data_IF_719909962392
#
_entry.id   IF_719909962392
#
_cell.length_a   1.000
_cell.length_b   1.000
_cell.length_c   1.000
_cell.angle_alpha   90.00
_cell.angle_beta   90.00
_cell.angle_gamma   90.00
#
_symmetry.space_group_name_H-M   'P 1'
#
loop_
_entity.id
_entity.type
_entity.pdbx_description
1 polymer ?
#
# COMPACT_ATOMS: atom_id res chain seq x y z
N UNK A 1 -11.87 -0.57 11.58
CA UNK A 1 -12.59 0.58 10.16
C UNK A 1 -13.11 -0.40 9.28
N UNK A 2 -14.43 -0.38 8.85
CA UNK A 2 -14.48 -1.23 7.94
C UNK A 2 -15.38 0.40 6.61
N UNK A 3 -14.00 -0.11 5.63
CA UNK A 3 -14.01 1.10 4.63
C UNK A 3 -14.26 0.34 3.25
N UNK A 4 -15.99 0.79 2.88
CA UNK A 4 -15.99 0.41 1.08
C UNK A 4 -15.66 1.38 0.83
N UNK A 5 -15.40 1.02 -1.05
CA UNK A 5 -14.83 1.94 -2.09
C UNK A 5 -14.84 3.26 -2.07
N UNK A 6 -14.06 4.70 -1.90
CA UNK A 6 -14.15 5.49 -1.95
C UNK A 6 -14.86 6.34 -0.66
N UNK A 7 -14.74 5.66 0.22
CA UNK A 7 -15.18 6.35 1.73
C UNK A 7 -14.25 7.01 2.23
N UNK A 8 -13.24 7.44 2.04
CA UNK A 8 -12.05 8.05 2.75
C UNK A 8 -11.87 6.93 4.16
N UNK A 9 -11.41 5.86 3.83
CA UNK A 9 -10.64 4.89 4.92
C UNK A 9 -9.19 5.47 5.26
N UNK A 10 -8.07 5.60 4.12
CA UNK A 10 -6.93 6.11 4.53
C UNK A 10 -7.06 7.82 5.20
N UNK A 11 -7.71 8.35 4.62
CA UNK A 11 -7.71 9.93 5.48
C UNK A 11 -8.82 9.61 7.09
N UNK A 12 -10.11 8.46 6.70
CA UNK A 12 -9.99 8.54 8.27
C UNK A 12 -9.47 8.12 9.08
N UNK A 13 -8.44 7.06 8.74
CA UNK A 13 -7.13 6.56 9.32
C UNK A 13 -6.08 7.54 9.93
N UNK A 14 -5.80 8.34 8.87
CA UNK A 14 -4.67 9.25 9.29
C UNK A 14 -5.01 10.27 10.73
N UNK A 15 -6.74 10.64 10.22
CA UNK A 15 -6.89 11.51 11.62
C UNK A 15 -7.00 10.33 12.91
N UNK A 16 -7.49 9.15 12.61
CA UNK A 16 -7.24 9.10 13.73
C UNK A 16 -5.87 8.29 14.78
N UNK A 17 -4.88 8.54 13.98
CA UNK A 17 -3.78 8.19 13.60
C UNK A 17 -3.19 9.60 14.99
N UNK A 18 -3.73 11.05 13.94
CA UNK A 18 -3.43 12.00 14.41
C UNK A 18 -3.90 12.51 15.79
N UNK A 19 -5.33 12.01 15.79
CA UNK A 19 -6.30 12.41 17.17
C UNK A 19 -5.54 11.73 18.28
N UNK A 20 -4.75 10.27 17.90
CA UNK A 20 -4.23 9.35 18.90
C UNK A 20 -2.83 9.63 19.45
N UNK A 21 -2.03 10.67 18.64
CA UNK A 21 -0.86 11.45 18.90
C UNK A 21 -0.87 12.30 19.68
N UNK A 22 -2.08 12.99 20.34
CA UNK A 22 -2.18 13.79 21.14
C UNK A 22 -2.30 13.42 22.33
N UNK A 23 -2.19 11.73 22.55
CA UNK A 23 -2.62 11.61 24.12
C UNK A 23 -0.94 10.33 24.12
N UNK A 24 -0.72 9.57 22.84
CA UNK A 24 0.48 8.81 22.63
C UNK A 24 2.00 9.53 22.21
N UNK A 25 3.01 9.43 22.97
CA UNK A 25 3.81 10.02 22.29
C UNK A 25 4.39 9.45 20.79
N UNK A 26 4.19 7.77 20.97
CA UNK A 26 4.49 7.47 19.58
C UNK A 26 3.41 6.24 19.13
N UNK A 27 3.60 6.37 17.76
CA UNK A 27 1.87 4.38 17.71
C UNK A 27 3.15 3.82 16.35
N UNK A 28 2.85 2.70 16.14
CA UNK A 28 3.25 2.04 15.01
C UNK A 28 1.95 2.20 13.99
N UNK A 29 2.58 2.18 12.55
CA UNK A 29 1.80 2.34 11.49
C UNK A 29 2.20 1.26 10.17
N UNK A 30 1.74 0.03 9.80
CA UNK A 30 1.76 -0.67 9.15
C UNK A 30 0.73 -0.81 8.14
N UNK A 31 1.43 -1.11 6.82
CA UNK A 31 0.01 -1.99 5.79
C UNK A 31 1.10 -2.78 5.10
N UNK A 32 0.16 -4.05 4.37
CA UNK A 32 0.53 -4.92 3.52
C UNK A 32 1.67 -4.63 2.49
N UNK A 33 1.65 -3.46 1.79
CA UNK A 33 2.42 -2.86 0.73
C UNK A 33 3.18 -1.68 1.04
N UNK A 34 4.15 -1.63 0.49
CA UNK A 34 5.24 -0.46 0.61
C UNK A 34 4.41 0.85 0.28
N UNK A 35 3.86 0.82 -1.29
CA UNK A 35 2.98 1.63 -1.70
C UNK A 35 1.84 2.04 -0.59
N UNK A 36 0.89 0.94 0.29
CA UNK A 36 0.32 1.49 1.31
C UNK A 36 0.79 2.70 2.21
N UNK A 37 2.09 1.90 2.98
CA UNK A 37 3.11 2.45 3.81
C UNK A 37 2.86 3.49 3.44
N UNK A 38 3.95 4.00 2.37
CA UNK A 38 4.00 5.54 1.87
C UNK A 38 3.05 6.54 1.77
N UNK A 39 2.14 5.89 1.17
CA UNK A 39 0.75 7.00 0.82
C UNK A 39 0.48 7.45 2.27
N UNK A 40 -0.19 6.62 3.15
CA UNK A 40 -0.68 6.94 4.66
C UNK A 40 0.44 7.57 5.69
N UNK A 41 1.95 7.27 5.51
CA UNK A 41 3.12 8.42 5.19
C UNK A 41 3.29 9.91 5.38
N UNK A 42 2.61 9.96 3.84
CA UNK A 42 2.89 11.48 3.01
C UNK A 42 1.84 12.01 3.37
N UNK A 43 0.83 11.45 4.12
CA UNK A 43 -0.17 12.52 4.42
C UNK A 43 -0.39 12.76 5.64
N UNK A 44 0.13 11.91 6.90
CA UNK A 44 0.93 12.41 7.83
C UNK A 44 2.47 13.23 8.28
N UNK A 45 2.88 13.23 6.74
CA UNK A 45 3.84 14.29 6.83
C UNK A 45 3.53 15.69 6.54
N UNK A 46 2.47 15.59 5.32
CA UNK A 46 1.63 16.47 4.94
C UNK A 46 1.27 17.81 6.18
N UNK A 47 0.80 16.69 7.15
CA UNK A 47 0.38 17.36 8.28
C UNK A 47 1.12 17.42 9.94
N UNK A 48 2.40 17.50 9.25
CA UNK A 48 3.57 18.13 10.16
C UNK A 48 3.81 16.98 11.31
N UNK A 49 3.17 15.99 11.15
CA UNK A 49 3.64 14.56 12.06
C UNK A 49 4.87 13.66 11.52
N UNK A 50 5.61 14.03 12.73
CA UNK A 50 7.50 13.02 11.94
C UNK A 50 7.15 11.81 12.08
N UNK A 51 7.65 11.08 11.12
CA UNK A 51 7.30 10.00 10.27
C UNK A 51 8.98 9.67 10.61
N UNK A 52 9.30 7.98 11.03
CA UNK A 52 10.35 7.50 10.25
C UNK A 52 9.78 5.81 10.04
N UNK A 53 10.12 6.11 8.36
CA UNK A 53 10.12 4.81 7.79
C UNK A 53 10.82 3.82 7.93
N UNK A 54 10.87 3.01 8.27
CA UNK A 54 11.48 1.38 8.17
C UNK A 54 11.11 0.49 7.02
N UNK A 55 12.25 0.67 6.37
CA UNK A 55 11.82 -0.71 4.53
C UNK A 55 13.53 0.42 3.99
N UNK A 56 13.54 -1.36 3.31
CA UNK A 56 14.73 -0.83 1.70
C UNK A 56 14.49 0.46 1.20
N UNK A 57 14.96 1.30 0.80
CA UNK A 57 15.17 2.33 0.55
C UNK A 57 14.63 1.85 -1.28
N UNK A 58 15.26 1.13 -1.58
CA UNK A 58 15.00 1.17 -3.40
C UNK A 58 13.78 0.36 -3.15
N UNK A 59 12.31 0.50 -2.19
CA UNK A 59 11.36 -0.07 -2.18
C UNK A 59 10.31 1.23 -2.21
N UNK A 60 10.78 2.00 -1.50
CA UNK A 60 10.18 3.14 -0.95
C UNK A 60 9.65 4.66 -1.68
N UNK A 61 8.99 5.10 -1.81
CA UNK A 61 8.89 6.02 -3.54
C UNK A 61 9.54 7.29 -2.73
N UNK A 62 9.62 8.24 -3.67
CA UNK A 62 11.07 9.35 -4.24
C UNK A 62 10.23 10.79 -2.87
N UNK A 63 9.36 10.30 -2.60
CA UNK A 63 8.52 11.32 -1.26
C UNK A 63 9.11 11.06 -0.11
N UNK A 64 9.37 10.02 -0.13
CA UNK A 64 9.56 8.95 1.59
C UNK A 64 10.97 8.54 1.96
N UNK A 65 11.73 8.88 0.31
CA UNK A 65 12.98 8.12 0.89
C UNK A 65 13.69 9.21 1.72
N UNK A 66 13.28 10.32 1.95
CA UNK A 66 14.28 11.49 2.77
C UNK A 66 14.11 11.25 4.29
N UNK A 67 12.55 10.13 4.62
CA UNK A 67 12.03 9.88 6.24
C UNK A 67 12.35 8.77 6.05
N UNK A 68 13.07 7.76 5.39
CA UNK A 68 13.63 6.48 5.28
C UNK A 68 14.92 5.93 7.02
N UNK A 69 14.99 5.12 7.39
CA UNK A 69 15.67 4.75 8.48
C UNK A 69 16.95 4.91 8.35
N UNK A 70 17.55 4.36 7.19
CA UNK A 70 18.51 4.44 6.36
C UNK A 70 19.46 5.58 5.89
N UNK A 71 18.71 6.50 5.52
CA UNK A 71 18.71 7.62 4.93
C UNK A 71 19.08 8.77 6.22
N UNK A 72 18.38 9.12 7.16
CA UNK A 72 18.07 9.73 8.10
C UNK A 72 19.94 8.86 8.80
N UNK A 73 19.76 7.77 9.43
CA UNK A 73 21.07 7.16 10.18
C UNK A 73 22.12 7.86 9.52
N UNK A 74 22.40 7.78 8.04
CA UNK A 74 23.41 8.01 7.06
C UNK A 74 23.65 9.69 7.49
N UNK A 75 23.04 10.48 7.14
CA UNK A 75 22.85 11.95 7.47
C UNK A 75 23.19 12.38 8.63
N UNK A 76 22.98 11.66 9.89
CA UNK A 76 23.14 11.78 11.14
C UNK A 76 24.55 12.53 11.03
N UNK A 77 24.63 13.90 11.95
CA UNK A 77 26.09 14.18 12.58
C UNK A 77 27.08 13.32 12.61
N UNK A 78 26.80 12.14 13.44
CA UNK A 78 27.74 11.11 14.42
C UNK A 78 27.68 10.16 13.30
N UNK A 79 27.26 10.04 12.28
CA UNK A 79 27.66 8.88 11.41
C UNK A 79 29.40 8.85 10.13
N UNK A 80 30.00 9.76 10.08
CA UNK A 80 31.22 9.98 9.49
C UNK A 80 32.42 9.46 10.61
N UNK A 81 31.64 9.50 12.51
CA UNK A 81 32.54 8.97 12.80
C UNK A 81 32.22 7.49 13.52
N UNK A 82 31.25 7.21 12.92
CA UNK A 82 30.87 6.09 12.90
C UNK A 82 31.39 5.15 11.78
N UNK A 83 31.22 5.50 10.79
CA UNK A 83 32.11 5.41 9.34
C UNK A 83 33.18 4.91 9.92
N UNK A 84 33.86 5.53 10.11
CA UNK A 84 35.32 6.00 10.41
C UNK A 84 35.98 4.60 11.19
N UNK A 85 35.64 4.09 11.91
CA UNK A 85 35.70 3.46 13.20
C UNK A 85 35.13 1.95 12.72
N UNK A 86 33.98 2.23 11.83
CA UNK A 86 33.67 0.54 11.08
C UNK A 86 34.85 0.18 9.95
N UNK A 87 35.25 1.56 9.50
CA UNK A 87 36.34 1.44 8.31
C UNK A 87 37.76 1.03 9.04
N UNK A 88 38.28 1.27 10.18
CA UNK A 88 39.41 1.17 10.94
C UNK A 88 38.72 -0.35 11.03
N UNK A 89 38.21 -1.10 12.30
CA UNK A 89 37.78 -2.45 12.48
C UNK A 89 38.33 -3.29 11.07
N UNK A 90 37.55 -2.75 10.12
CA UNK A 90 37.27 -3.72 9.12
C UNK A 90 39.12 -3.92 8.54
N UNK A 91 39.74 -2.62 8.39
CA UNK A 91 41.76 -2.80 8.12
C UNK A 91 42.05 -3.86 9.31
N UNK A 92 41.79 -3.44 10.47
CA UNK A 92 42.20 -4.19 11.30
C UNK A 92 42.48 -5.96 11.51
N UNK A 93 41.13 -6.15 10.62
CA UNK A 93 40.49 -7.45 10.60
C UNK A 93 41.72 -7.76 9.37
N UNK A 94 41.53 -7.22 8.24
CA UNK A 94 42.08 -7.68 6.81
C UNK A 94 43.70 -7.81 7.31
N UNK A 95 44.77 -6.94 8.34
CA UNK A 95 46.20 -6.63 8.35
C UNK A 95 46.00 -7.76 9.71
N UNK A 96 45.49 -8.49 10.29
CA UNK A 96 46.36 -9.10 11.32
C UNK A 96 46.81 -10.02 11.05
N UNK A 97 48.57 -9.94 11.28
CA UNK A 97 49.75 -10.66 11.60
C UNK A 97 49.56 -11.59 12.28
N UNK A 98 49.94 -12.85 12.39
CA UNK A 98 50.38 -14.14 13.04
C UNK A 98 51.31 -13.54 14.59
N UNK A 99 51.00 -13.54 15.71
CA UNK A 99 51.64 -13.15 16.78
C UNK A 99 51.63 -11.93 17.61
N UNK A 100 50.47 -11.29 18.16
CA UNK A 100 49.99 -9.86 18.42
C UNK A 100 48.66 -9.91 18.97
N UNK A 101 48.12 -10.90 19.45
CA UNK A 101 46.48 -11.75 19.79
C UNK A 101 46.34 -10.34 21.21
N UNK A 102 46.82 -10.55 22.10
CA UNK A 102 46.08 -9.40 23.08
C UNK A 102 45.58 -8.27 22.99
N UNK A 103 46.92 -7.16 22.06
CA UNK A 103 46.58 -6.15 22.57
C UNK A 103 46.03 -5.81 21.16
N UNK A 104 45.53 -6.59 20.14
CA UNK A 104 44.57 -6.64 19.02
C UNK A 104 43.16 -6.53 19.55
N UNK A 105 42.75 -7.91 20.27
CA UNK A 105 41.51 -7.97 20.92
C UNK A 105 40.93 -7.00 21.84
N UNK A 106 42.03 -6.19 22.38
CA UNK A 106 41.69 -4.81 23.01
C UNK A 106 41.24 -4.04 22.28
N UNK A 107 41.84 -3.94 20.98
CA UNK A 107 41.55 -2.47 20.15
C UNK A 107 40.35 -2.64 19.75
N UNK A 108 40.25 -4.22 18.89
CA UNK A 108 39.07 -3.90 18.22
C UNK A 108 37.93 -4.35 18.95
N UNK A 109 38.16 -4.65 20.45
CA UNK A 109 36.48 -4.32 21.19
C UNK A 109 36.25 -3.22 21.59
N UNK A 110 37.54 -2.53 21.73
CA UNK A 110 37.44 -0.97 22.72
C UNK A 110 36.99 -0.05 20.99
N UNK A 111 37.00 -0.59 19.54
CA UNK A 111 36.62 0.14 18.77
C UNK A 111 35.16 -0.41 18.10
N UNK A 112 35.00 -1.52 18.49
CA UNK A 112 33.15 -2.07 18.93
C UNK A 112 32.36 -1.41 19.75
N UNK A 113 32.58 -1.06 20.67
CA UNK A 113 32.24 -0.54 22.11
C UNK A 113 31.63 0.69 21.82
N UNK A 114 32.54 1.43 21.30
CA UNK A 114 32.48 2.92 20.57
C UNK A 114 30.97 2.75 19.66
N UNK A 115 31.43 1.86 18.54
CA UNK A 115 30.38 2.27 17.42
C UNK A 115 29.32 1.55 18.09
N UNK A 116 28.93 0.63 19.17
CA UNK A 116 27.61 0.39 19.78
C UNK A 116 27.31 1.49 20.12
N UNK A 117 28.30 2.56 20.88
CA UNK A 117 27.57 3.47 21.81
C UNK A 117 26.90 4.71 20.38
N UNK A 118 27.68 4.81 19.64
CA UNK A 118 27.18 5.77 18.43
C UNK A 118 26.17 5.60 17.74
N UNK A 119 26.23 4.27 17.30
CA UNK A 119 24.52 3.73 17.00
C UNK A 119 23.80 3.93 17.96
N UNK A 120 23.89 3.06 18.93
CA UNK A 120 22.77 3.63 20.38
C UNK A 120 22.35 5.17 20.21
N UNK A 121 23.02 5.69 20.31
CA UNK A 121 22.72 7.31 20.52
C UNK A 121 22.11 7.64 19.27
N UNK A 122 22.84 7.42 17.65
CA UNK A 122 22.07 7.81 16.58
C UNK A 122 20.51 7.32 16.73
N UNK A 123 20.28 5.91 17.12
CA UNK A 123 18.62 5.37 17.27
C UNK A 123 18.03 5.99 18.38
N UNK A 124 19.13 6.30 19.09
CA UNK A 124 17.94 7.34 20.57
C UNK A 124 17.38 8.45 20.07
N UNK A 125 17.93 8.89 19.70
CA UNK A 125 17.65 10.46 18.79
C UNK A 125 16.72 10.28 17.47
N UNK A 126 17.09 9.24 16.42
CA UNK A 126 15.65 9.03 15.50
C UNK A 126 14.18 8.62 16.08
N UNK A 127 14.52 7.68 16.87
CA UNK A 127 13.40 7.23 17.43
C UNK A 127 12.73 7.97 18.49
N UNK A 128 13.67 8.76 19.27
CA UNK A 128 12.86 9.87 19.93
C UNK A 128 12.20 11.20 19.64
N UNK A 129 12.65 11.31 18.24
CA UNK A 129 12.04 12.61 17.46
C UNK A 129 10.89 12.21 16.43
N UNK A 130 10.80 11.04 16.41
CA UNK A 130 9.63 10.06 15.61
C UNK A 130 8.38 10.16 16.40
N UNK A 131 7.15 10.69 15.97
CA UNK A 131 6.20 10.04 16.14
C UNK A 131 5.35 9.57 15.59
N UNK A 132 5.24 8.77 14.38
CA UNK A 132 4.89 7.65 13.67
C UNK A 132 6.20 6.29 13.34
N UNK A 133 6.38 5.54 13.70
CA UNK A 133 6.86 4.72 13.05
C UNK A 133 5.96 3.78 11.80
N UNK A 134 6.40 4.15 10.68
CA UNK A 134 5.76 3.31 9.63
C UNK A 134 6.98 2.16 9.10
N UNK A 135 6.54 0.95 8.83
CA UNK A 135 6.73 -0.27 7.75
C UNK A 135 5.87 -0.87 7.72
N UNK A 136 5.75 -1.92 6.35
CA UNK A 136 5.23 -3.08 6.27
C UNK A 136 5.07 -4.20 7.33
N UNK A 137 3.79 -4.89 7.23
CA UNK A 137 4.04 -5.83 8.09
C UNK A 137 4.91 -6.69 8.56
N UNK A 138 5.69 -6.77 7.57
CA UNK A 138 6.12 -8.06 7.39
C UNK A 138 8.02 -7.31 7.93
N UNK A 139 8.02 -5.71 7.61
CA UNK A 139 8.93 -4.78 7.74
C UNK A 139 9.13 -5.02 9.69
N UNK A 140 8.17 -4.66 9.98
CA UNK A 140 8.00 -4.45 11.23
C UNK A 140 8.67 -5.93 12.32
N UNK A 141 9.15 -6.67 11.40
CA UNK A 141 10.14 -7.69 12.20
C UNK A 141 11.32 -7.20 12.28
N UNK A 142 11.61 -6.11 11.72
CA UNK A 142 13.35 -5.67 11.34
C UNK A 142 13.98 -5.69 12.38
N UNK A 143 15.06 -5.74 12.56
CA UNK A 143 16.03 -5.57 14.18
C UNK A 143 16.41 -4.43 15.01
N UNK A 144 16.37 -3.21 13.87
CA UNK A 144 16.04 -1.89 14.44
C UNK A 144 14.61 -1.69 15.08
N UNK A 145 13.68 -2.32 15.11
CA UNK A 145 12.43 -2.47 16.19
C UNK A 145 12.65 -3.09 17.03
N UNK A 146 13.50 -3.93 17.33
CA UNK A 146 14.09 -4.67 18.62
C UNK A 146 13.73 -3.98 19.40
N UNK A 147 13.23 -4.84 20.80
CA UNK A 147 12.61 -4.23 22.23
C UNK A 147 11.69 -2.99 21.77
N UNK A 148 11.62 -2.39 20.95
CA UNK A 148 10.58 -1.89 20.63
C UNK A 148 9.11 -2.20 21.49
N UNK A 149 8.08 -1.04 22.00
CA UNK A 149 6.94 -1.11 22.08
C UNK A 149 6.09 0.20 21.91
N UNK A 150 4.65 -0.45 21.38
CA UNK A 150 3.72 0.65 20.99
C UNK A 150 2.39 0.21 22.15
N UNK A 151 1.85 1.36 22.05
CA UNK A 151 0.65 1.35 23.06
C UNK A 151 -0.32 1.53 22.02
N UNK A 152 -0.44 1.77 20.53
CA UNK A 152 -1.37 1.44 19.42
C UNK A 152 -0.52 0.92 18.33
N UNK A 153 -1.21 0.67 17.74
CA UNK A 153 -1.02 0.00 15.93
C UNK A 153 -2.11 0.05 15.24
N UNK A 154 -1.64 1.16 14.23
CA UNK A 154 -2.39 0.86 13.17
C UNK A 154 -2.27 0.12 11.84
N UNK A 155 -3.80 -0.91 11.07
CA UNK A 155 -3.10 -1.32 9.99
C UNK A 155 -3.97 -1.17 8.86
N UNK A 156 -3.33 -0.43 7.92
CA UNK A 156 -3.99 -0.09 6.35
C UNK A 156 -3.97 -1.33 5.70
N UNK A 157 -5.10 -1.70 5.13
CA UNK A 157 -5.11 -2.57 4.25
C UNK A 157 -5.39 -4.03 4.73
N UNK A 158 -6.11 -3.70 5.75
CA UNK A 158 -5.57 -4.96 6.76
C UNK A 158 -6.90 -6.26 6.01
N UNK A 159 -7.52 -6.06 5.21
CA UNK A 159 -8.32 -7.42 4.56
C UNK A 159 -7.65 -7.75 3.49
N UNK A 160 -6.78 -7.40 3.04
CA UNK A 160 -5.22 -7.76 2.04
C UNK A 160 -4.46 -8.07 2.60
N UNK A 161 -4.18 -8.19 4.17
CA UNK A 161 -3.03 -8.88 4.96
C UNK A 161 -3.48 -10.61 5.18
N UNK A 162 -2.71 -11.43 5.46
CA UNK A 162 -2.20 -12.42 5.82
C UNK A 162 -2.51 -12.22 7.41
N UNK A 163 -3.41 -13.34 8.02
CA UNK A 163 -3.39 -12.89 9.36
C UNK A 163 -2.06 -13.31 9.84
N UNK A 164 -1.18 -14.49 9.58
CA UNK A 164 0.47 -14.40 10.08
C UNK A 164 1.25 -13.08 10.26
N UNK A 165 1.07 -12.71 8.72
CA UNK A 165 1.93 -11.02 8.68
C UNK A 165 0.86 -10.50 9.92
N UNK A 166 -0.04 -10.03 10.12
CA UNK A 166 -0.71 -9.27 10.83
C UNK A 166 -0.12 -9.25 12.01
N UNK A 167 -0.05 -10.61 12.31
CA UNK A 167 0.69 -11.11 13.89
C UNK A 167 2.05 -10.66 14.26
N UNK A 168 2.58 -10.50 13.18
CA UNK A 168 4.23 -9.83 13.55
C UNK A 168 4.14 -8.78 13.86
N UNK A 169 3.43 -7.51 13.35
CA UNK A 169 3.48 -6.47 14.06
C UNK A 169 2.59 -6.24 15.04
N UNK A 170 1.34 -7.07 15.42
CA UNK A 170 0.49 -7.20 16.40
C UNK A 170 1.46 -7.64 17.85
N UNK A 171 2.49 -8.28 18.01
CA UNK A 171 3.34 -8.54 18.82
C UNK A 171 4.31 -7.10 19.46
N UNK A 172 3.82 -6.22 19.10
CA UNK A 172 4.67 -4.92 19.29
C UNK A 172 3.79 -3.96 20.03
N UNK A 173 2.57 -4.13 19.69
CA UNK A 173 1.37 -3.16 20.40
C UNK A 173 0.40 -4.20 21.34
N UNK A 174 -0.15 -3.13 22.03
CA UNK A 174 -1.50 -3.36 23.08
C UNK A 174 -2.72 -2.91 22.79
N UNK A 175 -2.87 -2.45 21.56
CA UNK A 175 -3.81 -1.94 20.83
C UNK A 175 -4.41 -1.97 19.68
N UNK A 176 -5.22 -2.54 18.76
CA UNK A 176 -5.14 -2.48 17.51
C UNK A 176 -6.00 -1.87 16.87
N UNK A 177 -6.07 -1.20 16.06
CA UNK A 177 -6.68 -0.66 15.09
C UNK A 177 -6.42 -0.83 13.75
N UNK A 178 -7.42 -1.55 13.21
CA UNK A 178 -7.63 -2.16 11.44
C UNK A 178 -8.60 -1.30 10.60
N UNK A 179 -8.03 -1.12 9.42
CA UNK A 179 -8.88 -0.57 8.33
C UNK A 179 -8.57 -1.31 7.24
N UNK A 180 -9.51 -1.61 6.42
CA UNK A 180 -9.81 -2.58 5.31
C UNK A 180 -11.18 -2.66 4.73
N UNK A 181 -11.46 -3.63 4.04
CA UNK A 181 -12.85 -3.83 3.26
C UNK A 181 -12.36 -4.98 3.13
N UNK A 182 -12.97 -5.90 3.69
CA UNK A 182 -13.34 -7.71 3.65
C UNK A 182 -13.89 -8.20 2.76
N UNK A 183 -14.79 -7.29 2.33
CA UNK A 183 -15.75 -7.34 0.70
C UNK A 183 -15.20 -7.06 -0.25
N UNK A 184 -13.71 -6.68 -0.38
CA UNK A 184 -12.93 -6.42 -1.98
C UNK A 184 -11.94 -7.77 -1.90
N UNK A 185 -11.04 -7.89 -2.58
CA UNK A 185 -10.09 -8.71 -3.00
C UNK A 185 -9.47 -9.14 -2.00
N UNK A 186 -9.59 -10.27 -1.47
CA UNK A 186 -8.90 -11.13 -0.55
C UNK A 186 -7.44 -11.10 -0.97
N UNK A 187 -6.28 -11.65 0.20
CA UNK A 187 -5.04 -11.47 -0.02
C UNK A 187 -4.55 -12.90 -1.00
N UNK A 188 -3.90 -12.35 -1.80
CA UNK A 188 -2.90 -13.77 -2.61
C UNK A 188 -2.32 -14.89 -2.22
N UNK A 189 -3.10 -16.23 -2.26
CA UNK A 189 -2.54 -17.09 -2.29
C UNK A 189 -2.40 -17.79 -2.73
N UNK A 190 -0.92 -18.34 -3.38
CA UNK A 190 -0.58 -19.16 -4.57
C UNK A 190 -0.77 -20.81 -4.58
N UNK A 191 -1.09 -21.39 -3.02
CA UNK A 191 -1.02 -22.35 -3.04
C UNK A 191 -3.15 -23.05 -2.91
N UNK A 192 -3.83 -23.49 -4.07
CA UNK A 192 -5.16 -23.81 -3.50
C UNK A 192 -5.44 -24.63 -2.78
N UNK A 193 -4.50 -25.75 -2.22
CA UNK A 193 -4.73 -26.14 -0.81
C UNK A 193 -5.12 -25.27 0.20
N UNK A 194 -3.85 -24.59 0.28
CA UNK A 194 -3.54 -23.25 1.17
C UNK A 194 -4.97 -22.70 1.51
N UNK A 195 -5.06 -22.22 0.07
CA UNK A 195 -6.70 -21.50 0.39
C UNK A 195 -7.50 -21.71 0.74
N UNK A 196 -7.94 -23.02 0.62
CA UNK A 196 -9.15 -24.17 0.58
C UNK A 196 -8.66 -24.21 2.06
N UNK A 197 -7.37 -24.40 2.83
CA UNK A 197 -6.90 -24.35 4.50
C UNK A 197 -7.52 -23.38 5.21
N UNK A 198 -7.90 -22.22 4.52
CA UNK A 198 -8.29 -20.96 5.28
C UNK A 198 -7.20 -20.06 5.68
N UNK A 199 -6.22 -20.24 4.62
CA UNK A 199 -5.08 -18.76 4.50
C UNK A 199 -5.31 -17.67 3.77
N UNK A 200 -6.41 -17.96 3.16
CA UNK A 200 -7.23 -16.58 2.44
C UNK A 200 -8.11 -15.84 3.53
N UNK A 201 -8.31 -16.48 4.55
CA UNK A 201 -9.42 -16.10 5.63
C UNK A 201 -8.66 -14.85 6.15
N UNK A 202 -8.72 -13.47 6.65
CA UNK A 202 -8.22 -12.43 6.97
C UNK A 202 -8.27 -12.46 8.18
N UNK A 203 -7.47 -11.60 9.62
CA UNK A 203 -7.61 -10.83 10.40
C UNK A 203 -9.00 -10.51 10.46
N UNK A 204 -8.88 -9.60 9.84
CA UNK A 204 -10.27 -8.44 9.81
C UNK A 204 -11.51 -9.25 9.43
N UNK A 205 -11.45 -9.94 8.52
CA UNK A 205 -12.66 -10.90 8.23
C UNK A 205 -13.30 -11.38 9.47
N UNK A 206 -12.40 -12.51 10.52
CA UNK A 206 -12.62 -13.13 11.49
C UNK A 206 -13.06 -12.03 12.48
N UNK A 207 -12.39 -11.19 12.78
CA UNK A 207 -13.06 -9.66 13.78
C UNK A 207 -14.42 -9.45 13.25
N UNK A 208 -14.84 -9.10 12.03
CA UNK A 208 -16.04 -8.56 11.75
C UNK A 208 -17.33 -9.38 11.62
N UNK A 209 -16.84 -11.14 11.70
CA UNK A 209 -17.93 -12.29 11.76
C UNK A 209 -17.82 -12.47 13.35
N UNK A 210 -17.15 -12.32 14.14
CA UNK A 210 -16.72 -12.71 15.62
C UNK A 210 -16.96 -11.61 16.57
N UNK A 211 -16.87 -10.09 16.32
CA UNK A 211 -16.98 -9.23 16.92
C UNK A 211 -17.92 -7.90 15.78
N UNK A 212 -18.73 -8.14 15.92
CA UNK A 212 -19.29 -6.87 14.94
C UNK A 212 -19.55 -5.74 15.49
N UNK A 213 -19.52 -5.80 17.24
CA UNK A 213 -19.85 -4.61 17.65
C UNK A 213 -18.49 -3.76 17.67
N UNK A 214 -17.38 -4.11 17.86
CA UNK A 214 -16.44 -3.10 17.55
C UNK A 214 -15.54 -3.19 15.89
N UNK A 215 -17.23 -2.78 15.16
CA UNK A 215 -16.45 -2.49 14.01
C UNK A 215 -17.60 -1.59 12.97
N UNK A 216 -16.69 -0.57 13.31
CA UNK A 216 -17.38 0.73 12.47
C UNK A 216 -17.45 0.93 10.74
N UNK A 217 -18.42 0.57 10.44
CA UNK A 217 -18.74 0.86 9.02
C UNK A 217 -18.28 2.25 8.11
N UNK A 218 -17.76 2.87 7.46
CA UNK A 218 -17.88 4.00 6.95
C UNK A 218 -19.04 4.43 5.88
N UNK A 219 -19.98 4.58 5.73
CA UNK A 219 -21.35 5.43 5.10
C UNK A 219 -21.01 6.09 4.09
N UNK A 220 -20.49 7.03 3.88
CA UNK A 220 -20.42 8.06 2.76
C UNK A 220 -19.35 7.66 1.58
N UNK A 221 -19.83 8.04 0.59
CA UNK A 221 -18.12 7.76 -0.21
C UNK A 221 -18.55 8.81 -1.18
N UNK A 222 -17.34 9.13 -1.96
CA UNK A 222 -16.71 10.47 -2.25
C UNK A 222 -16.32 10.20 -3.82
N UNK A 223 -16.39 9.05 -4.33
CA UNK A 223 -15.76 8.67 -5.12
C UNK A 223 -16.87 8.21 -6.31
N UNK A 224 -18.12 7.63 -6.56
CA UNK A 224 -18.73 7.41 -7.69
C UNK A 224 -20.31 8.19 -7.74
N UNK A 225 -20.58 8.17 -8.83
CA UNK A 225 -22.30 7.84 -9.31
C UNK A 225 -22.93 6.80 -8.46
N UNK A 226 -24.28 7.60 -7.77
CA UNK A 226 -24.74 6.31 -6.86
C UNK A 226 -25.32 5.18 -8.08
N UNK A 227 -25.65 5.24 -9.49
CA UNK A 227 -25.55 3.77 -10.13
C UNK A 227 -24.58 3.22 -10.06
N UNK A 228 -23.44 4.00 -10.34
CA UNK A 228 -22.09 2.50 -10.36
C UNK A 228 -22.37 2.21 -8.79
N UNK A 229 -22.01 3.02 -7.42
CA UNK A 229 -21.82 1.94 -6.24
C UNK A 229 -23.21 1.41 -6.25
N UNK A 230 -24.51 1.79 -6.00
CA UNK A 230 -25.85 0.96 -5.78
C UNK A 230 -25.47 -0.84 -5.70
N UNK A 231 -25.53 -1.24 -6.73
CA UNK A 231 -24.87 -2.81 -6.85
C UNK A 231 -23.95 -3.16 -5.48
N UNK A 232 -22.98 -2.35 -5.44
CA UNK A 232 -21.78 -3.06 -4.36
C UNK A 232 -22.35 -2.35 -2.65
N UNK A 233 -23.26 -1.79 -2.80
CA UNK A 233 -23.89 -1.13 -1.60
C UNK A 233 -25.08 -2.09 -1.47
N UNK A 234 -25.86 -2.68 -2.20
CA UNK A 234 -26.93 -3.92 -1.48
C UNK A 234 -26.65 -4.65 -1.67
N UNK A 235 -25.73 -5.31 -2.07
CA UNK A 235 -25.15 -6.60 -2.18
C UNK A 235 -24.26 -7.11 -1.31
N UNK A 236 -23.15 -6.04 -1.05
CA UNK A 236 -21.94 -5.82 0.26
C UNK A 236 -22.02 -5.23 1.28
N UNK A 237 -22.75 -4.42 1.37
CA UNK A 237 -23.13 -3.03 2.79
C UNK A 237 -24.40 -3.26 3.05
N UNK A 238 -25.14 -3.83 2.56
CA UNK A 238 -26.69 -4.02 3.22
C UNK A 238 -27.62 -2.66 2.60
N UNK A 239 -27.62 -1.84 1.54
CA UNK A 239 -27.38 -0.76 1.42
C UNK A 239 -27.15 0.04 2.19
N UNK A 240 -26.11 0.00 3.00
CA UNK A 240 -26.08 1.12 4.00
C UNK A 240 -24.88 2.11 3.20
N UNK A 241 -24.28 1.98 2.34
CA UNK A 241 -23.25 2.98 1.67
C UNK A 241 -24.25 3.80 0.62
N UNK A 242 -23.97 5.29 0.71
CA UNK A 242 -24.51 6.36 0.34
C UNK A 242 -23.18 6.96 -0.54
N UNK A 243 -23.91 7.79 -1.62
CA UNK A 243 -23.17 8.44 -2.37
C UNK A 243 -22.85 10.10 -1.61
N UNK A 244 -21.92 10.59 -1.36
CA UNK A 244 -21.79 12.22 -1.20
C UNK A 244 -22.57 12.81 -2.64
N UNK A 245 -23.34 13.84 -1.64
CA UNK A 245 -23.99 14.88 -2.79
C UNK A 245 -23.51 15.41 -4.14
N UNK A 246 -22.21 15.90 -3.67
CA UNK A 246 -21.10 15.82 -4.87
C UNK A 246 -20.73 15.03 -5.88
N UNK A 247 -20.85 13.55 -5.52
CA UNK A 247 -20.42 12.88 -6.23
C UNK A 247 -21.74 12.13 -6.92
N UNK A 248 -23.10 12.36 -6.57
CA UNK A 248 -24.65 11.59 -6.29
C UNK A 248 -24.39 11.28 -7.85
N UNK A 249 -24.46 12.98 -8.54
CA UNK A 249 -24.91 12.36 -9.92
C UNK A 249 -23.77 12.51 -11.09
N UNK A 250 -22.42 12.26 -10.48
CA UNK A 250 -20.86 12.50 -11.49
C UNK A 250 -21.40 12.15 -12.79
N UNK A 251 -21.45 12.67 -13.45
CA UNK A 251 -20.73 12.23 -14.93
C UNK A 251 -19.82 13.03 -15.68
N UNK A 252 -19.64 12.54 -17.40
CA UNK A 252 -18.80 13.55 -18.11
C UNK A 252 -19.78 14.13 -18.84
N UNK A 253 -20.85 13.47 -19.62
CA UNK A 253 -21.84 13.70 -20.33
C UNK A 253 -23.16 14.01 -19.49
N UNK A 254 -24.26 15.09 -19.59
CA UNK A 254 -25.48 15.03 -19.20
C UNK A 254 -25.75 14.60 -19.82
N UNK A 255 -27.04 13.64 -18.92
CA UNK A 255 -28.46 12.57 -19.56
C UNK A 255 -28.09 11.26 -19.96
N UNK A 256 -26.21 11.06 -19.61
CA UNK A 256 -25.70 9.66 -20.35
C UNK A 256 -25.98 9.14 -18.85
N UNK A 257 -25.76 7.36 -19.30
CA UNK A 257 -26.29 6.36 -18.67
C UNK A 257 -24.45 6.44 -17.88
N UNK A 258 -24.26 6.15 -16.46
CA UNK A 258 -23.12 6.33 -15.57
C UNK A 258 -22.60 4.80 -16.00
N UNK A 259 -23.56 3.82 -15.95
CA UNK A 259 -23.18 2.33 -15.82
C UNK A 259 -23.68 1.68 -16.91
N UNK A 260 -23.29 1.12 -18.19
CA UNK A 260 -23.63 0.33 -19.54
C UNK A 260 -23.06 -1.02 -19.20
N UNK A 261 -23.82 -1.96 -19.31
CA UNK A 261 -23.30 -3.37 -19.58
C UNK A 261 -23.90 -3.99 -21.26
N UNK A 262 -22.18 -4.22 -21.55
CA UNK A 262 -22.49 -5.04 -23.25
C UNK A 262 -22.34 -5.80 -23.54
N UNK A 263 -23.65 -6.49 -23.59
CA UNK A 263 -23.64 -8.39 -23.93
C UNK A 263 -22.79 -8.99 -25.22
N UNK A 264 -21.81 -9.33 -24.92
CA UNK A 264 -21.24 -10.43 -26.05
C UNK A 264 -21.65 -11.52 -26.40
N UNK A 265 -23.01 -12.35 -25.77
CA UNK A 265 -23.56 -13.60 -26.10
C UNK A 265 -23.76 -13.48 -27.71
N UNK A 266 -23.76 -14.50 -28.05
CA UNK A 266 -23.93 -14.74 -29.68
C UNK A 266 -23.07 -13.31 -30.77
N UNK A 267 -22.06 -13.12 -30.16
CA UNK A 267 -21.22 -12.48 -30.98
C UNK A 267 -20.07 -12.94 -31.46
N UNK A 268 -19.62 -14.12 -31.55
CA UNK A 268 -18.11 -15.13 -31.43
C UNK A 268 -17.08 -14.83 -31.13
N UNK A 269 -17.48 -13.83 -29.62
CA UNK A 269 -16.30 -13.63 -28.52
C UNK A 269 -15.75 -14.74 -28.12
N UNK A 270 -14.89 -15.24 -28.97
CA UNK A 270 -14.18 -16.53 -28.05
C UNK A 270 -12.66 -15.79 -27.38
N UNK A 271 -12.49 -17.28 -26.67
CA UNK A 271 -11.29 -16.79 -26.11
C UNK A 271 -10.04 -17.30 -26.48
N UNK A 272 -9.38 -16.90 -27.09
CA UNK A 272 -7.81 -17.69 -27.72
C UNK A 272 -6.88 -17.43 -27.09
N UNK A 273 -5.56 -18.86 -27.10
CA UNK A 273 -4.76 -19.13 -26.06
C UNK A 273 -3.28 -17.93 -27.48
N UNK A 274 -2.60 -17.70 -26.60
CA UNK A 274 -1.24 -16.66 -27.62
C UNK A 274 -0.28 -16.89 -27.04
N UNK A 275 0.57 -17.70 -27.99
CA UNK A 275 2.05 -18.17 -27.54
C UNK A 275 2.17 -19.22 -26.04
N UNK A 276 3.26 -19.71 -26.31
CA UNK A 276 3.97 -20.98 -25.06
C UNK A 276 3.04 -20.33 -23.86
N UNK A 277 2.90 -19.33 -23.45
CA UNK A 277 2.80 -18.97 -22.22
C UNK A 277 0.89 -18.60 -21.46
N UNK A 278 0.21 -19.49 -22.15
CA UNK A 278 -0.79 -19.60 -22.05
C UNK A 278 -1.96 -18.21 -21.66
N UNK A 279 -1.17 -17.26 -22.73
CA UNK A 279 -1.90 -16.04 -22.10
C UNK A 279 -3.32 -15.79 -22.64
N UNK A 280 -4.85 -15.14 -22.45
CA UNK A 280 -5.73 -15.55 -23.25
C UNK A 280 -5.95 -14.11 -23.74
N UNK A 281 -6.80 -14.30 -25.11
CA UNK A 281 -6.80 -12.71 -25.85
C UNK A 281 -8.46 -13.31 -26.36
N UNK A 282 -8.99 -12.35 -26.32
CA UNK A 282 -10.30 -12.21 -26.97
C UNK A 282 -10.16 -10.87 -28.00
N UNK A 283 -10.57 -11.37 -28.78
CA UNK A 283 -9.92 -10.47 -30.35
C UNK A 283 -11.46 -9.53 -30.49
N UNK A 284 -12.79 -10.37 -30.31
CA UNK A 284 -13.88 -9.71 -30.91
C UNK A 284 -14.46 -8.50 -29.55
N UNK A 285 -13.88 -8.91 -28.57
CA UNK A 285 -14.15 -8.26 -26.75
C UNK A 285 -13.45 -6.70 -27.26
N UNK A 286 -11.48 -6.96 -27.58
CA UNK A 286 -10.92 -5.94 -27.75
C UNK A 286 -11.58 -4.65 -28.70
N UNK A 287 -11.81 -5.36 -29.91
CA UNK A 287 -12.37 -4.58 -30.85
C UNK A 287 -13.70 -3.72 -30.61
N UNK A 288 -14.52 -4.68 -29.78
CA UNK A 288 -15.73 -3.68 -29.13
C UNK A 288 -15.63 -2.95 -28.18
N UNK A 289 -14.48 -2.96 -27.31
CA UNK A 289 -14.09 -2.29 -26.48
C UNK A 289 -13.60 -0.86 -27.06
N UNK A 290 -12.84 -0.74 -28.08
CA UNK A 290 -12.47 0.57 -28.81
C UNK A 290 -13.54 0.68 -29.65
N UNK A 291 -14.28 0.42 -29.96
CA UNK A 291 -15.53 1.08 -31.17
C UNK A 291 -16.32 1.98 -29.86
N UNK A 292 -16.34 0.99 -28.87
CA UNK A 292 -17.50 1.81 -28.01
C UNK A 292 -16.43 2.90 -27.39
N UNK A 293 -15.35 2.89 -27.24
CA UNK A 293 -14.03 4.27 -26.54
C UNK A 293 -14.77 5.26 -27.68
N UNK A 294 -14.40 5.09 -28.42
CA UNK A 294 -14.34 5.88 -29.61
C UNK A 294 -15.35 6.53 -30.20
N UNK A 295 -16.71 5.86 -30.32
CA UNK A 295 -18.15 6.64 -29.72
C UNK A 295 -18.01 6.86 -28.86
N UNK A 296 -17.62 6.61 -27.79
CA UNK A 296 -17.51 7.94 -26.80
C UNK A 296 -17.22 8.88 -26.41
N UNK A 297 -15.85 8.74 -26.97
CA UNK A 297 -15.08 9.85 -27.34
C UNK A 297 -15.64 10.97 -28.25
N UNK A 298 -16.07 10.64 -29.48
CA UNK A 298 -16.75 11.42 -30.45
C UNK A 298 -18.24 11.85 -29.90
N UNK A 299 -18.73 11.32 -29.06
CA UNK A 299 -19.88 11.94 -28.02
C UNK A 299 -19.15 13.29 -27.48
N UNK A 300 -18.43 13.02 -26.80
CA UNK A 300 -17.28 14.01 -25.76
C UNK A 300 -16.50 15.28 -26.34
N UNK A 301 -15.99 15.09 -27.60
CA UNK A 301 -15.41 16.05 -28.51
C UNK A 301 -13.86 15.87 -28.03
N UNK A 302 -12.81 16.40 -28.86
CA UNK A 302 -11.68 15.98 -28.59
C UNK A 302 -10.95 17.16 -27.96
N UNK A 303 -11.74 18.51 -28.34
CA UNK A 303 -11.07 19.65 -27.60
C UNK A 303 -11.85 19.51 -25.99
N UNK A 304 -12.93 18.84 -25.73
CA UNK A 304 -13.31 18.87 -24.50
C UNK A 304 -12.59 17.52 -23.86
N UNK A 305 -11.76 16.52 -24.36
CA UNK A 305 -11.33 15.78 -23.45
C UNK A 305 -9.76 16.35 -23.21
N UNK A 306 -8.66 16.86 -24.05
CA UNK A 306 -7.91 17.53 -23.58
C UNK A 306 -7.72 18.44 -22.84
N UNK A 307 -9.02 19.57 -23.20
CA UNK A 307 -9.26 20.79 -21.77
C UNK A 307 -9.38 20.40 -20.62
N UNK A 308 -10.26 19.50 -20.13
CA UNK A 308 -10.71 18.47 -18.96
C UNK A 308 -9.73 17.64 -18.51
N UNK A 309 -8.50 17.07 -19.23
CA UNK A 309 -7.97 16.17 -18.86
C UNK A 309 -8.47 14.89 -18.79
N UNK A 310 -9.45 14.38 -19.49
CA UNK A 310 -10.44 13.07 -18.96
C UNK A 310 -9.63 12.15 -19.09
N UNK A 311 -9.20 11.38 -18.07
CA UNK A 311 -8.55 9.55 -18.17
C UNK A 311 -9.42 8.42 -18.06
N UNK A 312 -9.15 7.84 -19.02
CA UNK A 312 -9.95 6.31 -18.98
C UNK A 312 -9.32 5.24 -18.91
N UNK A 313 -9.86 4.23 -17.79
CA UNK A 313 -8.63 3.34 -17.31
C UNK A 313 -10.00 2.15 -18.37
N UNK A 314 -9.00 1.11 -19.23
CA UNK A 314 -9.04 -0.47 -19.54
C UNK A 314 -8.54 -0.82 -19.05
N UNK A 315 -9.30 -1.77 -18.23
CA UNK A 315 -9.17 -2.55 -17.52
C UNK A 315 -9.62 -4.50 -17.66
N UNK A 316 -8.65 -5.73 -17.91
CA UNK A 316 -8.54 -6.72 -18.22
C UNK A 316 -7.73 -7.39 -17.40
N UNK A 317 -8.36 -8.68 -16.86
CA UNK A 317 -7.91 -9.39 -16.30
C UNK A 317 -6.47 -10.44 -16.79
N UNK A 318 -6.67 -9.94 -18.43
CA UNK A 318 -5.27 -11.30 -19.00
C UNK A 318 -4.45 -9.88 -19.01
N UNK A 319 -3.26 -10.06 -19.03
CA UNK A 319 -2.04 -9.74 -19.04
C UNK A 319 -1.72 -9.56 -21.14
N UNK A 320 -2.18 -10.25 -21.69
CA UNK A 320 -2.23 -10.56 -23.04
C UNK A 320 -3.05 -9.80 -23.47
N UNK A 321 -4.63 -9.69 -22.99
CA UNK A 321 -5.49 -8.33 -23.65
C UNK A 321 -5.30 -7.69 -23.63
N UNK A 322 -4.69 -7.07 -22.42
CA UNK A 322 -3.89 -5.69 -22.29
C UNK A 322 -2.83 -5.07 -22.92
N UNK A 323 -2.05 -6.65 -23.40
CA UNK A 323 -1.21 -6.03 -24.38
C UNK A 323 -1.66 -5.83 -25.99
N UNK A 324 -2.58 -6.87 -26.20
CA UNK A 324 -3.28 -6.47 -27.51
C UNK A 324 -4.08 -5.33 -27.60
N UNK A 325 -4.58 -4.68 -26.47
CA UNK A 325 -5.42 -3.33 -26.72
C UNK A 325 -4.71 -2.20 -26.80
N UNK A 326 -3.22 -2.60 -26.08
CA UNK A 326 -2.48 -1.27 -26.31
C UNK A 326 -1.78 -1.03 -27.61
N UNK A 327 -1.53 -2.83 -28.65
CA UNK A 327 -1.32 -2.77 -30.06
C UNK A 327 -2.07 -2.22 -30.56
N UNK A 328 -3.46 -1.88 -30.89
CA UNK A 328 -4.65 -2.09 -31.43
C UNK A 328 -4.88 -0.02 -30.88
N UNK A 329 -4.45 0.35 -29.93
CA UNK A 329 -4.76 1.65 -29.93
C UNK A 329 -3.47 2.17 -30.63
N UNK A 330 -2.45 1.97 -30.75
CA UNK A 330 -1.05 2.47 -31.12
C UNK A 330 -1.01 2.49 -32.89
N UNK A 331 -2.16 1.48 -32.91
CA UNK A 331 -2.52 1.69 -34.53
C UNK A 331 -3.56 2.08 -35.06
N UNK A 332 -4.63 2.45 -33.92
CA UNK A 332 -5.52 3.22 -34.45
C UNK A 332 -5.02 4.51 -35.04
N UNK A 333 -5.58 5.42 -35.72
CA UNK A 333 -5.54 6.89 -36.23
C UNK A 333 -6.47 7.65 -35.72
N UNK A 334 -7.43 7.17 -34.68
CA UNK A 334 -8.27 7.89 -34.20
C UNK A 334 -7.52 8.10 -32.92
N UNK A 335 -6.99 7.52 -31.78
CA UNK A 335 -6.21 6.89 -30.68
C UNK A 335 -4.71 8.29 -30.74
N UNK A 336 -4.34 7.96 -31.99
CA UNK A 336 -3.05 8.94 -32.35
C UNK A 336 -3.48 10.51 -32.09
#
# INVERSE_FOLDING_TARGET
VHGPPGTGKTTTLVEAIYETLKRESQVLVCAQSNMAVDWISEKLVDRGVAVLRIGNPTRVNDKMLSFTYERRFESHPDYPELWSIRKAIRQLRQNRKRGSADNWHQKVERLKSRATEIECRINAQLFGEARVIASTLVGSANHVLSGQKYTTLFIDEAAQALEAACWIAMKRASRVVLAGDHCQLPPTVKSFEAMRGGLAKTLMERIVEKKPEVVTLLKMQYRMNERIMRFSSDWFYGGMVEPAPEVKHRGILDYDEPMAWIDTSGTEAYEQFVGESFGRINKREAHLTLDTLQTYFEKIGKERILEESIDVGIISPYRAQVQYLRQLIKQSDFFR
#
